data_IF_800289315131
#
_entry.id   IF_800289315131
#
_cell.length_a   1.000
_cell.length_b   1.000
_cell.length_c   1.000
_cell.angle_alpha   90.00
_cell.angle_beta   90.00
_cell.angle_gamma   90.00
#
_symmetry.space_group_name_H-M   'P 1'
#
loop_
_entity.id
_entity.type
_entity.pdbx_description
1 polymer ?
#
# COMPACT_ATOMS: atom_id res chain seq x y z
N UNK A 1 72.63 19.61 -4.10
CA UNK A 1 71.93 18.80 -2.84
C UNK A 1 70.70 19.05 -3.19
N UNK A 2 69.95 19.81 -3.92
CA UNK A 2 68.31 20.25 -3.18
C UNK A 2 67.50 19.45 -3.85
N UNK A 3 67.83 18.54 -5.28
CA UNK A 3 67.04 18.04 -5.99
C UNK A 3 66.40 16.63 -5.42
N UNK A 4 67.25 16.26 -3.62
CA UNK A 4 67.25 15.06 -3.24
C UNK A 4 65.98 14.82 -2.33
N UNK A 5 65.78 16.20 -1.57
CA UNK A 5 64.74 17.15 -0.68
C UNK A 5 63.76 17.38 -1.15
N UNK A 6 63.74 17.70 -2.42
CA UNK A 6 62.08 17.59 -3.00
C UNK A 6 61.55 16.13 -3.67
N UNK A 7 62.41 15.02 -4.25
CA UNK A 7 61.58 14.09 -4.30
C UNK A 7 61.32 13.20 -2.90
N UNK A 8 62.06 13.30 -1.71
CA UNK A 8 61.36 12.97 -0.46
C UNK A 8 60.24 13.50 0.23
N UNK A 9 59.96 14.66 -0.11
CA UNK A 9 58.83 15.26 0.52
C UNK A 9 57.82 14.80 -0.26
N UNK A 10 57.74 14.65 -1.69
CA UNK A 10 57.08 14.74 -3.18
C UNK A 10 56.36 13.30 -2.57
N UNK A 11 57.17 12.57 -2.06
CA UNK A 11 57.21 10.88 -2.01
C UNK A 11 56.12 10.53 -0.16
N UNK A 12 56.82 10.98 0.12
CA UNK A 12 55.94 11.63 1.60
C UNK A 12 54.57 11.82 1.54
N UNK A 13 54.63 12.77 0.95
CA UNK A 13 53.03 14.04 0.54
C UNK A 13 51.92 12.90 -0.35
N UNK A 14 52.56 11.98 -0.84
CA UNK A 14 51.89 10.91 -1.46
C UNK A 14 50.93 9.55 -0.89
N UNK A 15 52.23 9.07 -0.17
CA UNK A 15 52.35 8.65 0.90
C UNK A 15 51.13 8.36 1.76
N UNK A 16 50.90 9.69 2.51
CA UNK A 16 50.22 10.18 3.75
C UNK A 16 48.55 10.81 2.99
N UNK A 17 48.80 11.05 1.58
CA UNK A 17 47.37 12.00 0.40
C UNK A 17 46.43 10.74 0.20
N UNK A 18 46.75 9.21 -0.25
CA UNK A 18 45.86 8.32 -0.45
C UNK A 18 45.23 7.86 0.86
N UNK A 19 45.30 7.25 2.27
CA UNK A 19 44.85 6.86 3.23
C UNK A 19 43.49 8.43 3.79
N UNK A 20 44.68 9.05 3.63
CA UNK A 20 43.26 10.29 4.53
C UNK A 20 42.53 10.86 3.41
N UNK A 21 42.35 10.59 2.00
CA UNK A 21 41.40 10.77 1.57
C UNK A 21 40.11 9.44 1.39
N UNK A 22 40.97 8.21 1.33
CA UNK A 22 39.85 7.16 1.86
C UNK A 22 39.39 7.53 3.46
N UNK A 23 40.07 7.61 3.99
CA UNK A 23 38.83 8.07 5.43
C UNK A 23 38.22 9.18 5.86
N UNK A 24 38.15 10.39 4.82
CA UNK A 24 37.74 11.08 4.23
C UNK A 24 36.46 10.76 3.51
N UNK A 25 36.73 9.64 2.43
CA UNK A 25 35.44 9.26 1.93
C UNK A 25 34.85 8.26 2.70
N UNK A 26 35.49 7.30 3.39
CA UNK A 26 34.69 6.26 4.28
C UNK A 26 33.56 7.33 5.76
N UNK A 27 33.88 8.00 6.18
CA UNK A 27 33.48 9.06 7.00
C UNK A 27 32.41 10.00 6.51
N UNK A 28 32.85 10.28 5.24
CA UNK A 28 31.59 10.82 4.60
C UNK A 28 30.52 9.62 3.82
N UNK A 29 30.75 8.25 3.75
CA UNK A 29 29.78 7.38 3.49
C UNK A 29 28.97 6.95 4.31
N UNK A 30 29.53 6.97 5.60
CA UNK A 30 29.11 6.38 6.66
C UNK A 30 27.96 7.34 7.10
N UNK A 31 28.65 8.69 7.57
CA UNK A 31 27.38 10.37 7.48
C UNK A 31 26.68 9.74 6.19
N UNK A 32 26.59 9.56 4.84
CA UNK A 32 25.32 9.24 4.25
C UNK A 32 24.74 8.32 4.62
N UNK A 33 25.15 7.33 5.11
CA UNK A 33 24.39 5.80 5.50
C UNK A 33 23.48 5.85 6.94
N UNK A 34 24.05 6.94 7.65
CA UNK A 34 23.10 7.51 9.11
C UNK A 34 22.09 8.37 8.68
N UNK A 35 22.14 9.24 7.92
CA UNK A 35 21.54 10.17 7.41
C UNK A 35 19.79 9.14 6.47
N UNK A 36 20.65 7.94 5.90
CA UNK A 36 19.43 7.50 5.26
C UNK A 36 18.79 6.89 5.99
N UNK A 37 19.55 6.33 6.98
CA UNK A 37 18.63 5.30 7.95
C UNK A 37 17.93 6.32 9.15
N UNK A 38 18.25 7.17 9.01
CA UNK A 38 17.15 8.28 10.17
C UNK A 38 15.79 8.67 8.83
N UNK A 39 16.19 8.98 7.84
CA UNK A 39 15.02 9.30 6.84
C UNK A 39 14.06 7.91 6.98
N UNK A 40 14.77 6.55 6.57
CA UNK A 40 13.97 5.67 6.58
C UNK A 40 13.23 5.19 7.94
N UNK A 41 13.66 5.74 8.98
CA UNK A 41 13.14 5.34 10.32
C UNK A 41 11.99 6.43 10.54
N UNK A 42 12.08 7.83 10.16
CA UNK A 42 11.17 8.52 9.80
C UNK A 42 10.26 8.19 8.98
N UNK A 43 10.38 7.82 8.01
CA UNK A 43 9.23 7.15 7.25
C UNK A 43 8.33 5.98 7.29
N UNK A 44 8.81 5.00 7.56
CA UNK A 44 8.46 3.96 8.42
C UNK A 44 7.99 4.59 9.75
N UNK A 45 8.09 5.18 10.34
CA UNK A 45 7.12 5.81 11.40
C UNK A 45 5.93 6.58 11.14
N UNK A 46 6.03 6.89 10.03
CA UNK A 46 5.01 7.77 9.11
C UNK A 46 3.90 6.70 8.95
N UNK A 47 4.41 5.57 8.06
CA UNK A 47 3.45 4.69 8.08
C UNK A 47 2.85 3.67 8.97
N UNK A 48 3.68 3.39 10.03
CA UNK A 48 3.30 2.95 11.06
C UNK A 48 2.05 3.57 11.98
N UNK A 49 2.23 5.27 11.78
CA UNK A 49 0.75 6.08 11.96
C UNK A 49 -0.18 6.43 11.34
N UNK A 50 0.11 5.70 10.35
CA UNK A 50 -0.91 5.66 9.18
C UNK A 50 -1.71 4.33 9.25
N UNK A 51 -0.94 3.30 9.21
CA UNK A 51 -1.78 2.14 9.52
C UNK A 51 -2.30 1.84 10.64
N UNK A 52 -2.03 2.74 11.98
CA UNK A 52 -2.81 2.58 13.06
C UNK A 52 -4.09 3.29 13.18
N UNK A 53 -3.96 4.90 12.22
CA UNK A 53 -5.06 5.57 11.95
C UNK A 53 -5.92 4.44 11.30
N UNK A 54 -5.73 3.92 9.89
CA UNK A 54 -6.13 2.68 9.18
C UNK A 54 -7.24 1.82 9.87
N UNK A 55 -6.32 1.04 10.76
CA UNK A 55 -6.63 0.28 11.66
C UNK A 55 -7.98 0.88 12.18
N UNK A 56 -7.83 1.97 12.84
CA UNK A 56 -8.85 2.79 14.13
C UNK A 56 -10.00 2.19 13.54
N UNK A 57 -9.86 3.27 12.41
CA UNK A 57 -11.45 3.36 11.08
C UNK A 57 -11.74 2.59 10.87
N UNK A 58 -10.83 1.30 10.60
CA UNK A 58 -11.42 0.10 10.25
C UNK A 58 -12.25 -0.46 11.53
N UNK A 59 -12.04 -0.53 12.69
CA UNK A 59 -12.21 -0.84 13.95
C UNK A 59 -14.07 -0.06 13.70
N UNK A 60 -13.68 1.59 13.53
CA UNK A 60 -15.32 2.07 13.58
C UNK A 60 -16.09 2.12 12.93
N UNK A 61 -15.84 2.21 11.72
CA UNK A 61 -16.13 1.08 10.49
C UNK A 61 -16.97 -0.56 10.63
N UNK A 62 -16.71 -1.35 11.37
CA UNK A 62 -17.03 -2.41 11.95
C UNK A 62 -17.75 -2.10 13.24
N UNK A 63 -18.02 -1.05 13.75
CA UNK A 63 -19.31 -0.90 15.24
C UNK A 63 -20.52 0.35 14.44
N UNK A 64 -19.91 1.04 13.37
CA UNK A 64 -21.73 1.28 12.58
C UNK A 64 -22.21 0.25 11.72
N UNK A 65 -22.29 -1.23 11.98
CA UNK A 65 -23.30 -2.22 11.56
C UNK A 65 -24.14 -2.49 12.37
N UNK A 66 -24.20 -1.90 13.88
CA UNK A 66 -25.09 -2.35 14.55
C UNK A 66 -26.38 -0.91 14.63
N UNK A 67 -27.01 -0.80 13.17
CA UNK A 67 -28.01 0.43 13.11
C UNK A 67 -28.81 0.00 12.12
N UNK A 68 -30.27 -0.97 12.81
CA UNK A 68 -31.05 -1.04 12.13
C UNK A 68 -31.90 -0.36 11.50
N UNK A 69 -32.59 -0.30 9.66
CA UNK A 69 -33.59 0.28 9.29
C UNK A 69 -33.35 1.24 8.09
N UNK A 70 -33.37 0.95 6.74
CA UNK A 70 -33.38 1.82 5.89
C UNK A 70 -33.44 1.12 4.56
N UNK A 71 -34.29 0.64 4.13
CA UNK A 71 -34.28 0.05 2.73
C UNK A 71 -35.01 1.40 2.20
N UNK A 72 -34.02 2.22 0.34
CA UNK A 72 -34.92 2.60 -0.45
C UNK A 72 -35.24 1.80 -1.50
N UNK A 73 -36.01 1.93 -1.53
CA UNK A 73 -36.50 0.55 -2.59
C UNK A 73 -35.74 0.43 -4.25
N UNK A 74 -35.79 -0.84 -4.75
CA UNK A 74 -35.50 -1.02 -5.77
C UNK A 74 -36.57 -0.67 -7.13
N UNK A 75 -35.39 0.26 -7.96
CA UNK A 75 -35.85 0.81 -9.00
C UNK A 75 -35.42 -0.26 -10.33
N UNK A 76 -35.83 -1.06 -10.72
CA UNK A 76 -34.73 -1.38 -12.04
C UNK A 76 -34.64 -1.25 -13.20
N UNK A 77 -33.45 -0.65 -13.61
CA UNK A 77 -33.05 -0.55 -15.74
C UNK A 77 -33.42 0.77 -15.88
N UNK A 78 -32.47 2.01 -15.91
CA UNK A 78 -32.38 2.57 -17.21
C UNK A 78 -30.67 2.69 -17.69
N UNK A 79 -31.09 2.12 -19.10
CA UNK A 79 -29.22 2.08 -19.41
C UNK A 79 -29.47 3.53 -19.65
N UNK A 80 -28.56 4.33 -19.43
CA UNK A 80 -27.80 5.67 -20.31
C UNK A 80 -26.30 6.09 -19.39
N UNK A 81 -25.32 6.62 -20.64
CA UNK A 81 -24.34 6.54 -20.84
C UNK A 81 -24.17 8.12 -19.61
N UNK A 82 -23.31 7.69 -18.36
CA UNK A 82 -22.90 8.99 -17.81
C UNK A 82 -21.85 7.69 -16.89
N UNK A 83 -20.12 7.85 -17.91
CA UNK A 83 -19.19 7.87 -17.10
C UNK A 83 -19.04 8.83 -16.01
N UNK A 84 -19.35 8.58 -15.06
CA UNK A 84 -19.46 9.42 -13.91
C UNK A 84 -17.98 9.19 -12.96
N UNK A 85 -17.10 10.15 -13.06
CA UNK A 85 -15.87 9.85 -12.49
C UNK A 85 -15.54 8.70 -11.02
N UNK A 86 -15.98 7.51 -11.51
CA UNK A 86 -15.89 6.16 -10.94
C UNK A 86 -14.96 7.05 -9.59
N UNK A 87 -15.40 7.05 -8.04
CA UNK A 87 -14.71 7.06 -7.05
C UNK A 87 -13.64 6.40 -6.68
N UNK A 88 -12.16 7.11 -6.57
CA UNK A 88 -10.79 6.89 -6.48
C UNK A 88 -10.64 5.94 -5.45
N UNK A 89 -10.29 4.19 -6.24
CA UNK A 89 -10.41 3.15 -5.54
C UNK A 89 -9.29 3.34 -3.87
N UNK A 90 -9.21 2.79 -2.94
CA UNK A 90 -8.04 3.20 -1.90
C UNK A 90 -8.06 2.30 -1.06
N UNK A 91 -6.94 2.09 -0.73
CA UNK A 91 -6.57 0.53 0.38
C UNK A 91 -7.29 -0.39 0.04
N UNK A 92 -8.47 -1.52 0.89
CA UNK A 92 -9.13 -2.70 0.38
C UNK A 92 -9.89 -2.60 -0.66
N UNK A 93 -10.40 -1.60 -1.39
CA UNK A 93 -11.61 -1.57 -2.68
C UNK A 93 -10.66 -1.82 -3.34
N UNK A 94 -9.34 -1.21 -3.25
CA UNK A 94 -8.71 -1.00 -4.87
C UNK A 94 -7.77 -2.56 -4.68
N UNK A 95 -7.53 -3.10 -3.30
CA UNK A 95 -6.75 -4.52 -3.76
C UNK A 95 -7.79 -5.66 -3.71
N UNK A 96 -9.37 -5.38 -3.56
CA UNK A 96 -10.30 -6.29 -4.03
C UNK A 96 -10.73 -6.39 -5.62
N UNK A 97 -10.48 -4.91 -6.05
CA UNK A 97 -10.44 -4.93 -7.36
C UNK A 97 -9.50 -5.59 -8.37
N UNK A 98 -7.88 -5.32 -7.76
CA UNK A 98 -6.79 -5.62 -8.51
C UNK A 98 -6.76 -7.17 -8.26
N UNK A 99 -7.36 -7.49 -6.94
CA UNK A 99 -7.10 -9.09 -6.96
C UNK A 99 -8.12 -9.42 -8.29
N UNK A 100 -9.70 -9.51 -8.22
CA UNK A 100 -10.48 -9.42 -9.53
C UNK A 100 -10.27 -9.57 -10.49
N UNK A 101 -9.59 -8.16 -10.85
CA UNK A 101 -8.68 -8.13 -12.42
C UNK A 101 -7.62 -8.81 -12.60
N UNK A 102 -6.77 -9.38 -11.63
CA UNK A 102 -5.51 -10.24 -11.71
C UNK A 102 -6.25 -11.54 -11.62
N UNK A 103 -7.30 -12.39 -11.17
CA UNK A 103 -7.72 -13.71 -11.27
C UNK A 103 -8.72 -13.97 -12.58
N UNK A 104 -8.88 -12.33 -13.81
CA UNK A 104 -9.99 -12.88 -14.81
C UNK A 104 -10.84 -13.18 -14.69
N UNK A 105 -11.40 -14.05 -13.82
CA UNK A 105 -12.69 -14.63 -13.26
C UNK A 105 -13.70 -14.51 -12.00
N UNK A 106 -15.04 -14.50 -12.68
CA UNK A 106 -16.00 -14.01 -11.32
C UNK A 106 -15.34 -14.75 -9.54
N UNK A 107 -15.37 -14.31 -8.93
CA UNK A 107 -15.17 -14.51 -7.62
C UNK A 107 -16.62 -14.47 -6.67
N UNK A 108 -16.22 -15.47 -5.85
CA UNK A 108 -17.23 -15.50 -4.57
C UNK A 108 -16.43 -14.73 -3.39
N UNK A 109 -17.58 -14.02 -2.68
CA UNK A 109 -17.28 -13.35 -1.99
C UNK A 109 -16.14 -14.45 -0.74
N UNK A 110 -16.66 -15.86 -0.69
CA UNK A 110 -15.74 -16.48 0.02
C UNK A 110 -14.39 -16.41 -0.66
N UNK A 111 -14.35 -16.72 -1.47
CA UNK A 111 -12.94 -17.05 -2.39
C UNK A 111 -11.89 -15.28 -2.40
N UNK A 112 -12.59 -14.34 -2.49
CA UNK A 112 -12.09 -13.06 -2.16
C UNK A 112 -11.65 -13.20 -0.22
N UNK A 113 -12.41 -13.76 0.75
CA UNK A 113 -11.71 -13.56 1.65
C UNK A 113 -10.51 -14.36 1.95
N UNK A 114 -10.51 -15.85 1.10
CA UNK A 114 -9.58 -16.64 1.25
C UNK A 114 -8.44 -15.68 0.62
N UNK A 115 -8.35 -15.43 -0.28
CA UNK A 115 -7.23 -14.72 -1.09
C UNK A 115 -6.60 -13.53 -0.17
N UNK A 116 -7.82 -12.88 0.44
CA UNK A 116 -7.32 -12.02 1.14
C UNK A 116 -6.40 -12.55 2.66
N UNK A 117 -6.42 -13.96 2.60
CA UNK A 117 -5.49 -14.20 4.02
C UNK A 117 -6.42 -14.31 4.93
N UNK A 118 -7.75 -13.69 5.26
CA UNK A 118 -8.19 -13.76 6.12
C UNK A 118 -9.09 -15.10 6.55
N UNK A 119 -9.67 -15.26 7.79
CA UNK A 119 -10.41 -16.66 8.31
C UNK A 119 -11.88 -15.99 7.65
N UNK A 120 -11.73 -17.64 7.05
CA UNK A 120 -13.60 -17.85 6.85
C UNK A 120 -14.83 -17.76 7.40
N UNK A 121 -14.79 -17.02 8.34
CA UNK A 121 -16.21 -17.15 9.62
C UNK A 121 -17.30 -16.69 8.25
N UNK A 122 -17.94 -16.73 9.02
CA UNK A 122 -19.34 -17.06 8.39
C UNK A 122 -19.70 -15.44 8.29
N UNK A 123 -19.55 -14.42 9.42
CA UNK A 123 -19.80 -13.12 10.02
C UNK A 123 -18.96 -12.54 9.27
N UNK A 124 -17.28 -12.75 8.81
CA UNK A 124 -16.56 -12.29 7.71
C UNK A 124 -16.61 -12.33 6.50
N UNK A 125 -17.51 -13.26 5.90
CA UNK A 125 -17.94 -13.57 4.84
C UNK A 125 -19.19 -12.73 4.21
N UNK A 126 -20.41 -12.11 5.46
CA UNK A 126 -21.38 -11.88 5.21
C UNK A 126 -20.76 -10.33 5.70
N UNK A 127 -20.20 -9.98 6.22
CA UNK A 127 -19.01 -8.61 6.36
C UNK A 127 -18.58 -8.18 5.05
N UNK A 128 -17.90 -9.02 4.57
CA UNK A 128 -17.37 -8.81 2.72
C UNK A 128 -18.45 -8.92 1.97
N UNK A 129 -19.50 -9.78 2.04
CA UNK A 129 -20.49 -9.78 1.01
C UNK A 129 -21.19 -8.39 0.83
N UNK A 130 -21.49 -7.38 1.99
CA UNK A 130 -22.15 -6.30 2.13
C UNK A 130 -21.56 -5.31 1.49
N UNK A 131 -20.01 -5.30 1.58
CA UNK A 131 -18.86 -4.60 1.10
C UNK A 131 -18.76 -4.91 -0.55
N UNK A 132 -18.35 -6.04 -0.78
CA UNK A 132 -18.55 -6.45 -1.98
C UNK A 132 -20.15 -5.34 -2.69
N UNK A 133 -21.16 -5.92 -2.23
CA UNK A 133 -22.19 -5.03 -2.82
C UNK A 133 -22.50 -3.55 -3.16
N UNK A 134 -21.51 -2.68 -1.92
CA UNK A 134 -21.26 -1.25 -2.36
C UNK A 134 -20.62 -0.87 -3.23
N UNK A 135 -19.69 -2.22 -3.55
CA UNK A 135 -18.65 -1.79 -4.63
C UNK A 135 -19.51 -1.62 -6.17
N UNK A 136 -20.80 -2.96 -5.87
CA UNK A 136 -21.50 -2.76 -7.06
C UNK A 136 -22.59 -1.67 -7.31
N UNK A 137 -23.01 -1.13 -6.02
CA UNK A 137 -23.58 0.01 -6.19
C UNK A 137 -22.50 1.07 -6.78
N UNK A 138 -21.37 1.48 -6.07
CA UNK A 138 -20.63 2.32 -6.66
C UNK A 138 -20.25 2.20 -8.25
N UNK A 139 -20.40 1.48 -8.83
CA UNK A 139 -20.14 0.69 -9.91
C UNK A 139 -19.12 0.12 -10.73
N UNK A 140 -18.34 -0.24 -9.68
CA UNK A 140 -16.72 -0.89 -9.70
C UNK A 140 -16.32 -2.12 -10.11
N UNK A 141 -17.90 -3.18 -9.36
CA UNK A 141 -18.06 -4.58 -9.31
C UNK A 141 -19.94 -4.53 -10.27
N UNK A 142 -19.51 -5.78 -11.12
CA UNK A 142 -21.10 -6.51 -11.50
C UNK A 142 -21.44 -7.76 -10.59
N UNK A 143 -22.07 -7.85 -10.65
CA UNK A 143 -23.03 -9.23 -9.77
C UNK A 143 -23.68 -9.84 -10.60
N UNK A 144 -23.03 -11.00 -11.19
CA UNK A 144 -23.29 -12.12 -11.73
C UNK A 144 -24.47 -13.05 -11.48
N UNK A 145 -24.88 -14.13 -11.67
CA UNK A 145 -26.38 -14.69 -11.61
C UNK A 145 -26.57 -15.77 -10.41
N UNK A 146 -25.11 -16.44 -10.94
CA UNK A 146 -24.86 -17.06 -9.86
C UNK A 146 -24.36 -16.61 -8.41
N UNK A 147 -24.28 -15.28 -7.75
CA UNK A 147 -23.70 -14.59 -6.79
C UNK A 147 -22.33 -14.43 -6.95
N UNK A 148 -21.61 -14.71 -7.84
CA UNK A 148 -20.20 -14.27 -8.09
C UNK A 148 -20.10 -12.87 -8.23
N UNK A 149 -18.73 -11.93 -7.51
CA UNK A 149 -18.24 -10.50 -8.76
C UNK A 149 -17.36 -10.74 -9.33
N UNK A 150 -17.37 -9.93 -10.83
CA UNK A 150 -16.83 -9.79 -11.63
C UNK A 150 -16.55 -8.18 -11.71
N UNK A 151 -15.57 -7.47 -12.99
CA UNK A 151 -15.33 -6.62 -12.90
C UNK A 151 -16.19 -6.09 -13.99
#
# INVERSE_FOLDING_TARGET
MELQDGMACFRETMVTSRPERLARAERSALQQVDELRTRLAEAEEQVRRLSITRETLLLLDDHDGEGAGGQPGLDPHDSDDATSPLPVLRGWREQAVALLATAERPMRAREIVQALGKPDTRSRVEGMRSRLQRLVTDGWLRREEDGSYAI
#
